data_IF_985746940177
#
_entry.id   IF_985746940177
#
_cell.length_a   1.000
_cell.length_b   1.000
_cell.length_c   1.000
_cell.angle_alpha   90.00
_cell.angle_beta   90.00
_cell.angle_gamma   90.00
#
_symmetry.space_group_name_H-M   'P 1'
#
loop_
_entity.id
_entity.type
_entity.pdbx_description
1 polymer ?
#
# COMPACT_ATOMS: atom_id res chain seq x y z
N UNK A 1 -2.51 3.33 14.95
CA UNK A 1 -3.57 3.94 13.98
C UNK A 1 -3.34 3.12 12.21
N UNK A 2 -5.06 3.12 11.42
CA UNK A 2 -4.52 1.98 10.47
C UNK A 2 -3.93 3.06 9.26
N UNK A 3 -3.14 2.60 8.25
CA UNK A 3 -2.51 3.71 7.21
C UNK A 3 -3.63 2.82 5.60
N UNK A 4 -4.19 3.77 5.06
CA UNK A 4 -4.76 3.25 3.58
C UNK A 4 -3.74 4.20 3.05
N UNK A 5 -3.31 3.62 1.81
CA UNK A 5 -2.28 4.33 1.18
C UNK A 5 -2.89 3.59 -0.68
N UNK A 6 -2.97 4.60 -1.27
CA UNK A 6 -4.08 4.72 -2.62
C UNK A 6 -3.33 5.48 -3.61
N UNK A 7 -3.24 5.03 -4.68
CA UNK A 7 -2.63 5.35 -6.10
C UNK A 7 -3.33 4.54 -7.12
N UNK A 8 -2.39 5.22 -8.78
CA UNK A 8 -3.27 4.31 -9.96
C UNK A 8 -1.57 3.85 -10.21
N UNK A 9 -2.03 3.05 -11.23
CA UNK A 9 -1.21 2.31 -11.69
C UNK A 9 -1.42 1.32 -12.99
N UNK A 10 -0.82 1.50 -14.35
CA UNK A 10 -0.84 1.40 -15.89
C UNK A 10 -1.73 -0.12 -15.23
N UNK A 11 -2.84 -0.24 -16.13
CA UNK A 11 -3.47 -1.81 -16.45
C UNK A 11 -2.11 -2.92 -16.83
N UNK A 12 -1.44 -2.43 -17.51
CA UNK A 12 0.08 -2.85 -18.57
C UNK A 12 0.81 -3.42 -17.12
N UNK A 13 1.15 -2.97 -16.33
CA UNK A 13 2.13 -3.03 -15.30
C UNK A 13 1.62 -3.47 -13.82
N UNK A 14 0.33 -4.29 -14.10
CA UNK A 14 -0.06 -4.52 -13.08
C UNK A 14 0.24 -5.98 -12.18
N UNK A 15 0.57 -6.79 -13.32
CA UNK A 15 1.15 -8.07 -13.11
C UNK A 15 2.80 -7.92 -12.18
N UNK A 16 3.82 -6.99 -12.98
CA UNK A 16 4.94 -6.68 -12.47
C UNK A 16 4.46 -6.05 -10.93
N UNK A 17 3.39 -5.33 -11.12
CA UNK A 17 3.22 -4.32 -9.55
C UNK A 17 3.09 -5.00 -8.41
N UNK A 18 2.03 -6.23 -8.75
CA UNK A 18 1.41 -7.07 -7.82
C UNK A 18 2.39 -8.09 -6.88
N UNK A 19 3.35 -8.21 -8.32
CA UNK A 19 4.69 -8.57 -7.07
C UNK A 19 5.69 -8.20 -6.65
N UNK A 20 5.97 -6.80 -7.02
CA UNK A 20 6.98 -5.71 -6.23
C UNK A 20 6.17 -5.79 -4.67
N UNK A 21 4.94 -5.25 -5.14
CA UNK A 21 4.49 -4.49 -3.70
C UNK A 21 3.64 -5.58 -2.87
N UNK A 22 3.46 -7.30 -3.28
CA UNK A 22 4.12 -8.00 -2.64
C UNK A 22 4.48 -8.23 -1.92
N UNK A 23 5.70 -8.34 -2.50
CA UNK A 23 7.13 -8.78 -1.78
C UNK A 23 7.25 -7.55 -0.70
N UNK A 24 7.13 -6.33 -1.33
CA UNK A 24 7.37 -5.31 -0.32
C UNK A 24 6.16 -5.79 1.20
N UNK A 25 4.65 -5.99 0.97
CA UNK A 25 4.22 -6.17 2.18
C UNK A 25 4.45 -6.95 3.41
N UNK A 26 4.54 -8.34 2.78
CA UNK A 26 5.01 -9.47 3.19
C UNK A 26 6.43 -9.26 4.00
N UNK A 27 7.54 -8.32 3.63
CA UNK A 27 8.74 -8.25 3.93
C UNK A 27 8.71 -7.58 5.28
N UNK A 28 7.23 -5.80 4.81
CA UNK A 28 7.12 -5.71 5.88
C UNK A 28 6.20 -6.45 7.10
N UNK A 29 5.58 -6.79 6.87
CA UNK A 29 4.82 -7.90 7.55
C UNK A 29 5.63 -8.76 8.72
N UNK A 30 6.25 -9.57 8.17
CA UNK A 30 7.16 -10.30 8.99
C UNK A 30 8.26 -9.54 9.55
N UNK A 31 8.85 -8.31 9.37
CA UNK A 31 9.79 -7.88 10.15
C UNK A 31 9.42 -6.96 11.58
N UNK A 32 8.09 -6.42 11.05
CA UNK A 32 7.31 -5.26 12.29
C UNK A 32 6.10 -6.27 12.60
N UNK A 33 5.86 -7.51 12.13
CA UNK A 33 4.56 -8.19 13.21
C UNK A 33 3.43 -7.30 12.41
N UNK A 34 3.32 -6.58 11.24
CA UNK A 34 2.00 -5.93 10.54
C UNK A 34 0.89 -6.38 10.30
N UNK A 35 -0.37 -6.49 10.15
CA UNK A 35 -1.16 -6.91 9.56
C UNK A 35 -0.92 -6.11 8.01
N UNK A 36 -1.36 -6.52 6.91
CA UNK A 36 -1.56 -5.88 5.27
C UNK A 36 -2.75 -6.41 5.03
N UNK A 37 -3.03 -5.33 3.98
CA UNK A 37 -4.19 -6.03 3.28
C UNK A 37 -3.93 -5.37 1.62
N UNK A 38 -3.56 -5.91 0.76
CA UNK A 38 -3.60 -5.14 -0.97
C UNK A 38 -5.52 -5.25 -1.13
N UNK A 39 -5.32 -4.09 -2.29
CA UNK A 39 -6.97 -4.11 -3.04
C UNK A 39 -6.48 -3.21 -3.98
N UNK A 40 -7.89 -3.94 -5.29
CA UNK A 40 -7.43 -3.03 -6.54
C UNK A 40 -8.75 -3.04 -6.83
N UNK A 41 -9.23 -1.51 -7.52
CA UNK A 41 -10.38 -1.21 -8.55
C UNK A 41 -10.53 -2.81 -9.73
N UNK A 42 -11.73 -2.94 -9.74
CA UNK A 42 -12.30 -3.95 -10.11
C UNK A 42 -12.14 -3.60 -12.31
N UNK A 43 -12.10 -2.64 -12.16
CA UNK A 43 -12.20 -2.08 -13.37
C UNK A 43 -11.30 -1.09 -14.40
N UNK A 44 -10.03 -1.17 -14.74
CA UNK A 44 -9.08 -0.18 -15.17
C UNK A 44 -10.25 0.81 -15.75
N UNK A 45 -9.74 2.83 -15.65
CA UNK A 45 -9.90 3.25 -16.32
C UNK A 45 -9.00 3.98 -16.36
N UNK A 46 -9.47 4.72 -17.53
CA UNK A 46 -8.51 5.55 -18.62
C UNK A 46 -6.66 4.62 -18.92
N UNK A 47 -7.13 3.51 -19.04
CA UNK A 47 -6.05 2.30 -18.77
C UNK A 47 -5.21 2.34 -17.64
N UNK A 48 -5.94 2.69 -16.38
CA UNK A 48 -5.67 2.36 -14.79
C UNK A 48 -5.99 1.80 -14.06
N UNK A 49 -5.89 0.88 -13.34
CA UNK A 49 -6.76 0.49 -11.96
C UNK A 49 -6.30 1.38 -10.96
N UNK A 50 -6.74 1.91 -9.84
CA UNK A 50 -6.40 2.60 -8.29
C UNK A 50 -6.47 1.20 -7.40
N UNK A 51 -4.93 0.93 -6.98
CA UNK A 51 -4.35 0.18 -5.92
C UNK A 51 -4.56 1.05 -4.14
N UNK A 52 -4.54 0.01 -3.45
CA UNK A 52 -4.85 0.60 -2.47
C UNK A 52 -3.72 -0.34 -1.58
N UNK A 53 -3.20 -0.12 -0.60
CA UNK A 53 -2.29 -0.98 0.67
C UNK A 53 -2.90 -0.36 1.99
N UNK A 54 -2.96 -1.90 3.08
CA UNK A 54 -3.64 -1.52 3.88
C UNK A 54 -2.51 -2.04 5.08
N UNK A 55 -2.37 -1.49 6.14
CA UNK A 55 -1.21 -1.35 7.16
C UNK A 55 -2.25 -1.21 8.57
N UNK A 56 -2.48 -2.10 9.25
CA UNK A 56 -3.69 -1.80 10.35
C UNK A 56 -2.75 -2.04 11.94
N UNK A 57 -3.39 -1.31 12.25
CA UNK A 57 -2.64 -1.04 14.17
C UNK A 57 -1.34 -0.73 14.29
N UNK A 58 -0.47 0.63 12.98
CA UNK A 58 0.33 0.77 13.16
C UNK A 58 0.71 2.25 14.03
N UNK A 59 1.62 2.36 14.20
CA UNK A 59 2.44 3.93 14.71
C UNK A 59 3.20 4.76 13.97
N UNK A 60 4.22 5.71 14.10
CA UNK A 60 4.46 6.54 13.41
C UNK A 60 5.83 6.61 13.24
N UNK A 61 6.42 5.43 13.39
CA UNK A 61 7.66 4.97 13.47
C UNK A 61 7.38 3.79 12.32
N UNK A 62 6.42 2.97 12.15
CA UNK A 62 6.41 2.29 11.46
C UNK A 62 5.89 2.80 9.50
N UNK A 63 5.05 3.85 9.63
CA UNK A 63 5.08 4.88 8.56
C UNK A 63 6.31 5.18 8.28
N UNK A 64 7.25 5.62 8.64
CA UNK A 64 8.47 5.95 8.58
C UNK A 64 9.37 4.80 7.84
N UNK A 65 9.38 4.08 8.47
CA UNK A 65 9.87 2.51 8.26
C UNK A 65 9.13 2.18 6.87
N UNK A 66 7.97 2.37 6.23
CA UNK A 66 7.03 2.00 5.17
C UNK A 66 7.93 2.57 4.12
N UNK A 67 7.64 4.26 4.17
CA UNK A 67 8.52 5.34 3.23
C UNK A 67 9.95 4.64 2.83
N UNK A 68 10.77 4.45 3.29
CA UNK A 68 12.22 4.28 3.07
C UNK A 68 11.56 2.40 2.50
N UNK A 69 10.88 1.96 2.29
CA UNK A 69 10.64 0.73 1.75
C UNK A 69 10.51 1.37 0.52
N UNK A 70 9.48 2.00 0.39
CA UNK A 70 8.84 2.44 -0.82
C UNK A 70 10.00 2.91 -1.44
N UNK A 71 10.96 3.71 -1.13
CA UNK A 71 11.91 4.50 -1.85
C UNK A 71 13.06 3.28 -1.94
N UNK A 72 13.09 2.36 -1.57
CA UNK A 72 14.18 1.36 -1.59
C UNK A 72 13.27 0.00 -2.68
N UNK A 73 12.46 0.03 -2.73
CA UNK A 73 11.89 -1.23 -3.65
C UNK A 73 11.63 -0.57 -5.37
N UNK A 74 11.56 0.50 -5.17
CA UNK A 74 11.54 1.18 -6.66
C UNK A 74 10.15 1.41 -7.28
N UNK A 75 8.88 1.33 -6.45
CA UNK A 75 7.34 0.98 -6.35
C UNK A 75 6.97 2.25 -6.81
N UNK A 76 7.53 3.14 -6.98
CA UNK A 76 7.42 4.74 -7.51
C UNK A 76 7.49 4.84 -9.03
N UNK A 77 8.35 4.17 -9.92
CA UNK A 77 8.32 4.44 -11.11
C UNK A 77 7.42 3.80 -11.78
N UNK A 78 6.78 2.87 -11.61
CA UNK A 78 4.97 2.06 -11.53
C UNK A 78 4.23 2.73 -11.25
N UNK A 79 4.30 3.77 -10.75
CA UNK A 79 2.87 4.84 -9.88
C UNK A 79 2.64 5.73 -10.55
N UNK A 80 1.21 5.99 -11.13
CA UNK A 80 1.34 7.22 -11.65
C UNK A 80 0.97 8.63 -10.83
N UNK A 81 1.47 9.46 -10.48
CA UNK A 81 1.89 10.63 -9.53
C UNK A 81 2.00 10.37 -8.23
N UNK A 82 1.07 10.48 -7.07
CA UNK A 82 1.64 10.60 -5.58
C UNK A 82 0.81 8.81 -4.98
N UNK A 83 1.78 8.74 -4.15
CA UNK A 83 1.21 7.92 -3.01
C UNK A 83 -0.01 8.80 -2.04
N UNK A 84 -1.26 8.66 -1.93
CA UNK A 84 -2.10 9.61 -0.93
C UNK A 84 -2.11 8.83 -0.01
N UNK A 85 -1.97 9.11 1.32
CA UNK A 85 -1.78 8.39 2.59
C UNK A 85 -2.89 9.19 3.25
N UNK A 86 -3.95 8.03 4.10
CA UNK A 86 -4.90 8.69 4.79
C UNK A 86 -4.22 7.74 6.34
N UNK A 87 -4.90 8.48 7.30
CA UNK A 87 -4.63 7.52 8.93
C UNK A 87 -5.99 7.74 9.44
N UNK A 88 -6.26 6.16 9.59
CA UNK A 88 -8.10 6.29 10.51
C UNK A 88 -7.40 5.48 11.73
N UNK A 89 -8.39 6.14 13.14
CA UNK A 89 -8.31 5.61 14.06
C UNK A 89 -9.73 4.88 14.67
N UNK A 90 -9.54 3.74 15.18
CA UNK A 90 -10.36 2.93 15.75
C UNK A 90 -11.02 3.50 16.76
N UNK A 91 -12.26 4.39 16.46
CA UNK A 91 -13.08 5.18 17.78
C UNK A 91 -13.76 3.92 19.02
N UNK A 92 -14.30 2.62 18.45
CA UNK A 92 -14.69 2.26 18.62
C UNK A 92 -14.81 0.45 18.44
N UNK A 93 -14.64 -0.29 19.17
CA UNK A 93 -14.64 -1.60 18.87
C UNK A 93 -15.96 -2.55 19.15
N UNK A 94 -16.72 -2.82 17.83
CA UNK A 94 -17.63 -3.43 17.76
C UNK A 94 -17.67 -4.82 17.93
N UNK A 95 -18.09 -5.33 19.04
CA UNK A 95 -18.13 -7.04 19.18
C UNK A 95 -19.40 -7.65 18.99
#
# INVERSE_FOLDING_TARGET
MDLYIYYRVQAADAALFLTKVSALQDNLSRLYAVRTALKRSPVAQDGMHTWMEVYLAVNEDFAVKLEQAVAASGLSSLIDGKRHTEQFLDLSLCV
#
